data_IF_718335930779
#
_entry.id   IF_718335930779
#
_cell.length_a   1.000
_cell.length_b   1.000
_cell.length_c   1.000
_cell.angle_alpha   90.00
_cell.angle_beta   90.00
_cell.angle_gamma   90.00
#
_symmetry.space_group_name_H-M   'P 1'
#
loop_
_entity.id
_entity.type
_entity.pdbx_description
1 polymer ?
#
# COMPACT_ATOMS: atom_id res chain seq x y z
N UNK A 1 -20.83 43.08 -0.63
CA UNK A 1 -21.04 41.10 -0.42
C UNK A 1 -19.79 41.39 -1.51
N UNK A 2 -18.92 40.99 -0.99
CA UNK A 2 -17.68 40.64 -1.98
C UNK A 2 -17.85 39.13 -2.45
N UNK A 3 -17.92 38.89 -3.33
CA UNK A 3 -17.73 37.45 -4.04
C UNK A 3 -16.72 37.31 -4.01
N UNK A 4 -16.29 36.30 -3.20
CA UNK A 4 -15.39 35.37 -2.85
C UNK A 4 -15.42 34.49 -4.34
N UNK A 5 -14.58 35.19 -5.20
CA UNK A 5 -13.17 34.16 -5.93
C UNK A 5 -13.06 33.04 -6.10
N UNK A 6 -13.47 31.71 -5.89
CA UNK A 6 -12.79 30.25 -5.62
C UNK A 6 -11.64 30.19 -6.91
N UNK A 7 -10.36 30.21 -6.19
CA UNK A 7 -9.63 30.00 -7.16
C UNK A 7 -9.99 28.49 -7.65
N UNK A 8 -9.55 28.89 -9.43
CA UNK A 8 -10.22 27.75 -10.49
C UNK A 8 -8.54 27.24 -10.59
N UNK A 9 -8.67 26.02 -9.58
CA UNK A 9 -7.72 25.26 -9.72
C UNK A 9 -7.55 24.65 -11.27
N UNK A 10 -6.55 25.17 -12.03
CA UNK A 10 -6.51 24.44 -13.76
C UNK A 10 -5.65 23.22 -13.30
N UNK A 11 -6.23 21.50 -13.00
CA UNK A 11 -5.62 20.68 -12.58
C UNK A 11 -5.39 19.97 -14.25
N UNK A 12 -4.36 19.65 -13.77
CA UNK A 12 -3.68 18.99 -15.44
C UNK A 12 -3.40 17.69 -15.08
N UNK A 13 -3.57 16.57 -15.68
CA UNK A 13 -2.74 15.42 -15.82
C UNK A 13 -1.49 15.89 -16.40
N UNK A 14 -0.52 15.25 -15.63
CA UNK A 14 1.16 15.44 -15.67
C UNK A 14 1.38 13.69 -15.74
N UNK A 15 2.13 13.39 -16.62
CA UNK A 15 3.41 12.15 -16.86
C UNK A 15 4.21 11.91 -16.83
N UNK A 16 4.37 11.88 -15.33
CA UNK A 16 5.93 12.18 -14.21
C UNK A 16 7.00 11.04 -14.70
N UNK A 17 7.82 10.95 -14.88
CA UNK A 17 9.22 10.59 -14.48
C UNK A 17 9.68 11.39 -13.23
N UNK A 18 10.14 10.96 -12.15
CA UNK A 18 10.93 10.64 -11.04
C UNK A 18 12.22 10.13 -10.80
N UNK A 19 13.44 10.91 -11.07
CA UNK A 19 14.69 10.20 -10.96
C UNK A 19 15.45 10.36 -10.34
N UNK A 20 16.54 10.07 -9.34
CA UNK A 20 17.36 10.65 -8.30
C UNK A 20 18.42 9.52 -8.70
N UNK A 21 19.81 10.06 -7.89
CA UNK A 21 21.15 9.25 -7.84
C UNK A 21 21.37 8.89 -6.49
N UNK A 22 21.16 7.41 -6.70
CA UNK A 22 21.12 6.07 -5.44
C UNK A 22 22.62 7.22 -4.59
N UNK A 23 22.56 7.02 -3.07
CA UNK A 23 23.44 7.49 -2.75
C UNK A 23 24.15 8.84 -2.65
N UNK A 24 23.68 9.79 -3.09
CA UNK A 24 24.51 11.33 -3.33
C UNK A 24 24.56 11.45 -2.50
N UNK A 25 24.14 11.60 -1.11
CA UNK A 25 24.33 11.99 0.02
C UNK A 25 25.38 11.52 0.88
N UNK A 26 26.52 10.53 0.05
CA UNK A 26 28.04 10.06 0.71
C UNK A 26 28.67 10.23 -0.29
N UNK A 27 28.80 11.30 -1.38
CA UNK A 27 29.60 11.79 -2.30
C UNK A 27 30.52 12.59 -1.71
N UNK A 28 31.10 12.63 -2.02
CA UNK A 28 32.15 14.42 -1.72
C UNK A 28 31.24 15.50 -3.06
N UNK A 29 31.39 16.52 -2.49
CA UNK A 29 30.67 17.29 -3.58
C UNK A 29 31.26 17.67 -4.41
N UNK A 30 32.56 17.96 -4.85
CA UNK A 30 33.19 17.26 -6.63
C UNK A 30 32.61 16.41 -6.94
N UNK A 31 31.77 15.36 -6.27
CA UNK A 31 31.26 14.33 -7.03
C UNK A 31 30.43 14.30 -7.24
N UNK A 32 29.56 15.10 -6.28
CA UNK A 32 28.01 15.41 -6.43
C UNK A 32 27.56 16.38 -7.60
N UNK A 33 28.72 16.87 -7.85
CA UNK A 33 28.29 18.16 -8.92
C UNK A 33 28.81 17.71 -10.61
N UNK A 34 29.62 16.34 -10.44
CA UNK A 34 30.10 16.20 -11.70
C UNK A 34 28.81 14.76 -11.83
N UNK A 35 28.18 14.45 -11.05
CA UNK A 35 27.51 13.00 -11.31
C UNK A 35 25.88 13.90 -11.45
N UNK A 36 25.72 14.85 -11.52
CA UNK A 36 24.76 15.98 -11.34
C UNK A 36 24.60 16.20 -12.87
N UNK A 37 25.86 16.96 -13.34
CA UNK A 37 25.91 17.39 -14.81
C UNK A 37 25.74 16.41 -16.04
N UNK A 38 26.47 15.11 -15.31
CA UNK A 38 26.75 13.96 -16.11
C UNK A 38 24.95 13.58 -16.38
N UNK A 39 24.45 13.87 -15.35
CA UNK A 39 22.68 12.82 -15.61
C UNK A 39 21.75 13.94 -16.26
N UNK A 40 22.36 15.56 -15.71
CA UNK A 40 21.34 16.05 -16.61
C UNK A 40 21.89 16.19 -18.08
N UNK A 41 22.92 15.83 -18.48
CA UNK A 41 23.36 16.13 -20.27
C UNK A 41 22.66 14.76 -20.42
N UNK A 42 22.72 13.62 -19.62
CA UNK A 42 22.25 11.79 -20.38
C UNK A 42 20.76 12.47 -20.65
N UNK A 43 20.10 12.96 -19.79
CA UNK A 43 18.54 13.39 -20.04
C UNK A 43 18.18 14.02 -21.09
N UNK A 44 18.90 15.32 -20.99
CA UNK A 44 18.74 16.04 -21.58
C UNK A 44 18.81 15.84 -23.78
N UNK A 45 20.00 14.66 -23.69
CA UNK A 45 20.02 14.02 -24.64
C UNK A 45 19.53 12.64 -25.14
N UNK A 46 18.21 12.41 -24.69
CA UNK A 46 17.31 11.87 -24.88
C UNK A 46 16.15 12.44 -25.99
N UNK A 47 15.82 11.28 -26.49
CA UNK A 47 15.11 11.75 -28.08
C UNK A 47 13.38 12.47 -27.86
N UNK A 48 13.08 11.81 -26.33
CA UNK A 48 12.05 12.31 -25.57
C UNK A 48 11.82 13.35 -24.69
N UNK A 49 12.87 13.69 -24.13
CA UNK A 49 13.30 15.10 -24.00
C UNK A 49 13.30 15.87 -24.76
N UNK A 50 14.18 16.23 -25.74
CA UNK A 50 14.27 17.01 -26.78
C UNK A 50 12.96 17.38 -27.86
N UNK A 51 12.15 16.43 -28.12
CA UNK A 51 11.00 16.18 -28.77
C UNK A 51 9.74 16.96 -27.50
N UNK A 52 9.51 16.81 -26.41
CA UNK A 52 8.49 17.30 -25.67
C UNK A 52 8.91 19.22 -25.00
N UNK A 53 10.33 18.52 -24.87
CA UNK A 53 11.02 20.31 -25.09
C UNK A 53 10.72 21.38 -26.40
N UNK A 54 10.78 20.76 -27.21
CA UNK A 54 10.55 21.13 -28.46
C UNK A 54 9.16 21.72 -28.40
N UNK A 55 8.07 20.95 -28.12
CA UNK A 55 6.99 21.47 -28.33
C UNK A 55 6.18 22.51 -27.03
N UNK A 56 7.02 22.16 -26.25
CA UNK A 56 6.53 23.02 -25.10
C UNK A 56 5.55 22.27 -23.78
N UNK A 57 5.80 21.07 -24.20
CA UNK A 57 5.35 20.30 -23.56
C UNK A 57 5.71 19.24 -22.46
N UNK A 58 7.22 20.23 -21.84
CA UNK A 58 7.95 19.28 -20.82
C UNK A 58 8.20 20.22 -19.79
N UNK A 59 7.85 19.92 -18.44
CA UNK A 59 8.39 20.55 -17.51
C UNK A 59 9.38 20.38 -16.45
N UNK A 60 10.08 20.61 -16.12
CA UNK A 60 11.58 20.66 -15.67
C UNK A 60 11.59 20.62 -14.01
N UNK A 61 11.49 19.72 -13.00
CA UNK A 61 11.62 20.47 -11.78
C UNK A 61 13.02 20.06 -11.22
N UNK A 62 14.18 20.31 -10.68
CA UNK A 62 15.60 19.79 -9.98
C UNK A 62 15.22 20.05 -8.63
N UNK A 63 15.80 18.64 -8.07
CA UNK A 63 15.36 18.12 -6.45
C UNK A 63 16.83 18.11 -5.49
N UNK A 64 18.07 18.61 -6.47
CA UNK A 64 19.04 18.86 -6.06
C UNK A 64 19.82 17.62 -6.53
N UNK A 65 19.47 16.10 -6.08
CA UNK A 65 20.02 14.99 -6.40
C UNK A 65 19.56 14.31 -7.52
N UNK A 66 18.36 14.67 -8.60
CA UNK A 66 18.03 14.43 -9.59
C UNK A 66 16.89 15.43 -10.11
N UNK A 67 16.01 14.73 -10.90
CA UNK A 67 15.08 15.89 -11.06
C UNK A 67 13.64 15.04 -11.71
N UNK A 68 12.63 15.97 -11.40
CA UNK A 68 11.37 15.27 -12.51
C UNK A 68 10.91 16.22 -13.44
N UNK A 69 10.35 15.19 -14.76
CA UNK A 69 10.19 15.36 -15.65
C UNK A 69 8.87 15.51 -15.92
N UNK A 70 7.97 16.51 -16.16
CA UNK A 70 6.31 16.10 -16.38
C UNK A 70 6.07 16.43 -17.40
N UNK A 71 5.77 15.36 -18.29
CA UNK A 71 5.07 15.98 -19.80
C UNK A 71 3.54 16.00 -19.68
N UNK A 72 2.89 16.59 -20.85
CA UNK A 72 1.72 17.19 -20.88
C UNK A 72 1.00 16.59 -21.67
N UNK A 73 1.64 15.89 -23.12
CA UNK A 73 1.01 15.18 -24.02
C UNK A 73 0.79 13.72 -24.28
N UNK A 74 1.70 12.77 -24.16
CA UNK A 74 2.28 11.65 -24.34
C UNK A 74 2.27 10.73 -22.94
N UNK A 75 1.08 9.86 -22.31
CA UNK A 75 1.61 8.79 -21.20
C UNK A 75 2.91 8.16 -21.82
N UNK A 76 3.46 8.05 -22.88
CA UNK A 76 4.20 7.00 -23.21
C UNK A 76 5.88 7.70 -22.82
N UNK A 77 5.77 8.68 -22.85
CA UNK A 77 6.75 9.67 -22.83
C UNK A 77 7.74 9.28 -21.90
N UNK A 78 7.41 9.30 -20.73
CA UNK A 78 8.57 9.13 -19.51
C UNK A 78 8.78 7.60 -19.67
N UNK A 79 7.62 6.84 -20.15
CA UNK A 79 8.50 5.29 -19.83
C UNK A 79 9.64 5.41 -21.14
N UNK A 80 9.36 5.90 -22.41
CA UNK A 80 10.59 6.01 -23.13
C UNK A 80 11.91 6.61 -22.96
N UNK A 81 12.12 7.90 -22.11
CA UNK A 81 13.00 8.77 -21.84
C UNK A 81 13.58 7.45 -20.74
N UNK A 82 12.88 7.23 -19.81
CA UNK A 82 13.46 6.47 -18.98
C UNK A 82 14.34 5.41 -18.95
N UNK A 83 13.77 4.59 -20.54
CA UNK A 83 14.56 3.43 -20.96
C UNK A 83 15.42 3.93 -21.89
N UNK A 84 15.45 5.27 -22.15
CA UNK A 84 16.76 5.45 -23.38
C UNK A 84 17.59 6.08 -21.83
N UNK A 85 17.47 6.84 -20.55
CA UNK A 85 18.19 7.15 -20.30
C UNK A 85 19.17 5.49 -18.98
N UNK A 86 18.46 4.40 -19.32
CA UNK A 86 18.56 3.10 -18.78
C UNK A 86 19.50 2.81 -19.22
N UNK A 87 19.65 2.97 -20.68
CA UNK A 87 20.51 2.60 -21.61
C UNK A 87 22.10 3.13 -21.72
N UNK A 88 21.80 4.46 -21.75
CA UNK A 88 22.93 5.65 -22.10
C UNK A 88 23.60 5.22 -20.38
N UNK A 89 22.68 4.68 -19.06
CA UNK A 89 23.67 4.49 -18.07
C UNK A 89 24.21 3.15 -17.80
N UNK A 90 24.45 2.76 -18.86
CA UNK A 90 25.45 1.26 -19.13
C UNK A 90 26.74 1.76 -19.50
N UNK A 91 26.67 3.03 -19.92
CA UNK A 91 28.11 3.33 -19.72
C UNK A 91 28.74 4.59 -19.02
N UNK A 92 28.11 4.45 -18.18
CA UNK A 92 28.06 5.10 -17.10
C UNK A 92 28.27 4.51 -15.58
N UNK A 93 28.98 3.56 -15.10
CA UNK A 93 29.07 2.39 -14.30
C UNK A 93 28.72 3.33 -12.87
N UNK A 94 29.67 4.38 -12.54
CA UNK A 94 29.29 5.29 -11.39
C UNK A 94 28.45 5.82 -11.36
N UNK A 95 27.69 6.66 -12.53
CA UNK A 95 25.98 6.86 -12.11
C UNK A 95 25.06 6.14 -11.80
N UNK A 96 24.73 6.03 -10.65
CA UNK A 96 23.62 4.73 -10.31
C UNK A 96 22.01 5.83 -10.39
N UNK A 97 21.18 5.51 -10.85
CA UNK A 97 20.20 6.31 -10.92
C UNK A 97 18.43 5.13 -10.34
N UNK A 98 17.98 5.80 -10.13
CA UNK A 98 16.50 4.89 -9.71
C UNK A 98 15.72 6.04 -10.23
N UNK A 99 14.83 4.96 -11.04
CA UNK A 99 13.67 6.11 -11.20
C UNK A 99 12.06 5.17 -11.17
N UNK A 100 11.33 6.63 -11.13
CA UNK A 100 9.73 6.43 -10.74
C UNK A 100 8.93 7.24 -11.72
N UNK A 101 7.71 6.21 -12.11
CA UNK A 101 6.17 6.88 -13.25
C UNK A 101 5.25 6.75 -12.69
N UNK A 102 4.54 7.56 -13.14
CA UNK A 102 3.24 7.57 -12.63
C UNK A 102 2.17 8.88 -13.16
N UNK A 103 1.50 8.42 -13.65
CA UNK A 103 0.16 10.07 -14.10
C UNK A 103 -0.64 10.46 -13.05
N UNK A 104 -0.71 11.50 -13.16
CA UNK A 104 -1.80 12.39 -12.05
C UNK A 104 -1.66 13.88 -12.03
N UNK A 105 -2.63 13.89 -11.21
CA UNK A 105 -3.39 15.75 -10.99
C UNK A 105 -1.93 17.14 -10.71
N UNK A 106 -1.47 17.31 -11.81
CA UNK A 106 -0.47 18.56 -11.19
C UNK A 106 -1.33 19.78 -11.51
N UNK A 107 -0.84 21.14 -10.82
CA UNK A 107 -1.05 22.45 -10.80
C UNK A 107 0.20 23.53 -11.30
N UNK A 108 0.16 24.01 -12.28
CA UNK A 108 1.39 25.19 -12.20
C UNK A 108 1.14 25.92 -11.05
N UNK A 109 1.95 26.74 -10.91
CA UNK A 109 2.22 27.21 -9.70
C UNK A 109 3.50 28.15 -9.78
N UNK A 110 3.44 29.60 -9.98
CA UNK A 110 4.82 30.76 -9.80
C UNK A 110 5.46 30.43 -8.63
N UNK A 111 6.68 30.29 -8.77
CA UNK A 111 7.51 30.11 -7.13
C UNK A 111 7.76 31.60 -6.64
N UNK A 112 7.94 31.60 -5.66
CA UNK A 112 8.89 33.09 -5.05
C UNK A 112 10.14 33.54 -5.69
N UNK A 113 10.18 33.10 -6.85
CA UNK A 113 11.45 33.53 -7.80
C UNK A 113 10.44 33.63 -9.30
N UNK A 114 9.87 33.96 -8.70
CA UNK A 114 8.28 34.12 -10.06
C UNK A 114 8.80 33.15 -11.39
N UNK A 115 9.28 31.62 -11.48
CA UNK A 115 9.66 30.66 -12.40
C UNK A 115 8.15 30.08 -12.17
N UNK A 116 7.81 29.44 -13.47
CA UNK A 116 6.96 28.30 -13.55
C UNK A 116 7.31 27.15 -12.76
N UNK A 117 6.35 26.90 -11.91
CA UNK A 117 6.67 25.76 -11.14
C UNK A 117 5.20 24.49 -11.08
N UNK A 118 5.51 23.51 -11.08
CA UNK A 118 4.73 22.17 -10.77
C UNK A 118 4.14 21.22 -9.58
N UNK A 119 3.11 21.96 -8.63
CA UNK A 119 2.49 20.79 -7.73
C UNK A 119 1.86 19.77 -7.70
N UNK A 120 1.76 19.07 -7.13
CA UNK A 120 0.21 18.56 -6.96
C UNK A 120 0.69 17.02 -7.01
N UNK A 121 -0.06 16.15 -6.39
CA UNK A 121 -0.31 14.67 -5.73
C UNK A 121 0.45 13.35 -6.45
N UNK A 122 0.25 13.92 -7.84
CA UNK A 122 1.00 13.25 -8.61
C UNK A 122 2.54 13.32 -8.85
N UNK A 123 3.21 14.26 -8.38
CA UNK A 123 4.53 14.42 -8.31
C UNK A 123 5.15 13.61 -7.06
N UNK A 124 3.86 13.60 -5.97
CA UNK A 124 4.79 12.96 -4.80
C UNK A 124 4.18 11.83 -4.80
N UNK A 125 3.48 11.15 -5.25
CA UNK A 125 3.20 9.82 -6.01
C UNK A 125 4.38 9.08 -6.63
N UNK A 126 5.00 9.55 -7.73
CA UNK A 126 5.71 9.59 -8.70
C UNK A 126 6.66 9.30 -7.87
N UNK A 127 7.41 9.91 -7.18
CA UNK A 127 8.53 10.15 -5.84
C UNK A 127 8.43 8.99 -4.87
N UNK A 128 7.18 8.93 -4.73
CA UNK A 128 6.87 7.56 -3.70
C UNK A 128 7.03 6.04 -4.04
N UNK A 129 6.67 6.38 -5.68
CA UNK A 129 7.45 5.14 -6.38
C UNK A 129 8.81 4.62 -6.73
N UNK A 130 9.18 5.75 -6.76
CA UNK A 130 11.30 5.60 -7.34
C UNK A 130 11.74 5.67 -5.78
N UNK A 131 10.80 5.97 -4.91
CA UNK A 131 11.26 5.43 -4.08
C UNK A 131 11.36 4.21 -3.07
N UNK A 132 10.75 3.09 -3.84
CA UNK A 132 10.30 1.54 -3.54
C UNK A 132 11.69 1.40 -4.16
N UNK A 133 12.44 1.78 -4.99
CA UNK A 133 13.71 1.31 -6.14
C UNK A 133 15.05 1.31 -5.64
N UNK A 134 15.55 0.49 -5.58
CA UNK A 134 17.21 0.50 -5.77
C UNK A 134 18.05 0.74 -6.66
N UNK A 135 19.07 1.09 -7.00
CA UNK A 135 19.80 1.44 -8.20
C UNK A 135 19.57 0.18 -9.57
N UNK A 136 19.32 1.49 -10.76
CA UNK A 136 18.91 0.56 -11.99
C UNK A 136 17.52 0.45 -11.83
N UNK A 137 16.38 0.31 -10.89
CA UNK A 137 14.75 -0.01 -11.18
C UNK A 137 13.93 1.05 -12.30
N UNK A 138 13.86 0.70 -12.90
CA UNK A 138 12.29 1.66 -13.57
C UNK A 138 10.61 0.96 -12.76
N UNK A 139 10.58 2.00 -12.00
CA UNK A 139 9.02 1.60 -10.97
C UNK A 139 8.40 2.25 -11.85
N UNK A 140 6.83 1.72 -11.71
CA UNK A 140 5.61 2.52 -12.25
C UNK A 140 4.72 2.75 -11.06
N UNK A 141 3.77 3.05 -11.08
CA UNK A 141 2.59 3.13 -9.72
C UNK A 141 1.77 2.37 -10.53
N UNK A 142 1.25 1.19 -10.27
CA UNK A 142 0.16 0.38 -11.11
C UNK A 142 -0.89 1.04 -11.56
N UNK A 143 -1.85 1.98 -11.10
CA UNK A 143 -2.66 2.96 -11.97
C UNK A 143 -1.51 3.07 -13.20
N UNK A 144 -0.63 3.51 -13.20
CA UNK A 144 0.23 3.72 -14.56
C UNK A 144 0.64 2.88 -15.44
N UNK A 145 0.80 1.66 -15.10
CA UNK A 145 1.51 0.81 -15.35
C UNK A 145 0.08 -0.44 -15.89
N UNK A 146 -1.22 -0.30 -15.73
CA UNK A 146 -2.70 -0.73 -16.16
C UNK A 146 -2.51 0.14 -17.57
N UNK A 147 -2.64 0.72 -17.49
CA UNK A 147 -2.46 1.80 -18.68
C UNK A 147 -1.61 1.18 -19.87
N UNK A 148 -0.31 0.81 -19.45
CA UNK A 148 0.51 0.37 -20.31
C UNK A 148 0.32 -1.15 -21.01
N UNK A 149 -0.47 -1.87 -19.79
CA UNK A 149 -0.84 -3.27 -20.03
C UNK A 149 -2.08 -3.77 -21.14
N UNK A 150 -2.45 -2.35 -22.21
CA UNK A 150 -2.93 -2.62 -22.85
C UNK A 150 -2.82 -2.73 -23.89
N UNK A 151 -1.24 -2.45 -24.11
CA UNK A 151 -0.11 -2.27 -25.27
C UNK A 151 0.50 -3.76 -25.20
N UNK A 152 0.30 -4.85 -26.02
CA UNK A 152 1.47 -5.89 -26.56
C UNK A 152 2.55 -5.56 -26.09
N UNK A 153 3.16 -4.61 -26.48
CA UNK A 153 5.18 -4.64 -26.49
C UNK A 153 4.83 -4.17 -25.08
N UNK A 154 4.32 -3.86 -24.12
CA UNK A 154 4.75 -3.37 -22.85
C UNK A 154 4.33 -4.65 -21.73
N UNK A 155 3.48 -5.02 -22.04
CA UNK A 155 3.05 -5.84 -21.30
C UNK A 155 3.70 -6.50 -20.86
N UNK A 156 4.68 -7.27 -21.59
CA UNK A 156 5.74 -8.72 -21.50
C UNK A 156 7.22 -7.91 -21.16
N UNK A 157 7.26 -6.94 -20.20
CA UNK A 157 8.12 -6.34 -19.58
C UNK A 157 7.49 -5.77 -18.38
N UNK A 158 6.39 -5.86 -17.99
CA UNK A 158 5.77 -4.90 -16.84
C UNK A 158 5.53 -6.15 -15.79
N UNK A 159 6.38 -6.28 -14.70
CA UNK A 159 6.63 -7.37 -13.28
C UNK A 159 5.81 -6.89 -12.24
N UNK A 160 4.62 -6.99 -11.79
CA UNK A 160 4.04 -6.55 -10.35
C UNK A 160 5.05 -7.20 -9.29
N UNK A 161 5.43 -6.13 -8.46
CA UNK A 161 5.85 -6.44 -7.23
C UNK A 161 4.93 -6.31 -6.28
N UNK A 162 3.50 -6.15 -6.18
CA UNK A 162 2.40 -6.13 -5.43
C UNK A 162 2.18 -5.12 -4.49
N UNK A 163 2.65 -4.83 -3.19
CA UNK A 163 2.41 -3.36 -2.49
C UNK A 163 3.61 -3.40 -1.89
N UNK A 164 4.13 -2.34 -1.56
CA UNK A 164 5.13 -1.73 -1.03
C UNK A 164 4.77 -0.76 -0.40
N UNK A 165 5.58 -1.37 1.53
CA UNK A 165 5.76 -0.13 1.96
C UNK A 165 6.73 1.15 2.22
N UNK A 166 6.41 2.32 1.95
CA UNK A 166 7.17 3.29 2.19
C UNK A 166 7.13 4.13 3.30
N UNK A 167 7.60 5.06 3.59
CA UNK A 167 7.19 6.25 4.81
C UNK A 167 6.53 6.15 5.22
N UNK A 168 6.03 6.24 6.86
CA UNK A 168 4.87 6.64 7.75
C UNK A 168 3.77 5.31 7.51
N UNK A 169 4.02 4.77 6.87
CA UNK A 169 3.11 2.91 6.78
C UNK A 169 2.46 2.92 5.35
N UNK A 170 2.42 3.82 4.68
CA UNK A 170 1.74 4.10 3.43
C UNK A 170 2.29 2.71 2.57
N UNK A 171 1.31 2.10 2.05
CA UNK A 171 1.40 0.88 0.56
C UNK A 171 0.85 1.53 -0.40
N UNK A 172 1.36 1.10 -1.01
CA UNK A 172 1.91 1.46 -2.80
C UNK A 172 2.05 0.56 -3.10
N UNK A 173 0.78 0.06 -4.54
CA UNK A 173 1.21 -1.10 -5.36
C UNK A 173 2.22 -0.13 -6.20
N UNK A 174 3.58 -1.35 -6.78
CA UNK A 174 3.93 -1.03 -7.87
C UNK A 174 4.70 -2.01 -8.60
N UNK A 175 5.11 -1.66 -9.97
CA UNK A 175 5.35 -2.38 -11.05
C UNK A 175 6.69 -2.27 -11.46
N UNK A 176 7.48 -3.57 -11.65
CA UNK A 176 8.75 -3.06 -11.99
C UNK A 176 8.99 -3.49 -13.55
N UNK A 177 8.99 -2.49 -14.05
CA UNK A 177 9.66 -2.59 -15.91
C UNK A 177 11.24 -2.56 -16.12
N UNK A 178 11.73 -3.66 -16.55
CA UNK A 178 12.98 -4.25 -17.38
C UNK A 178 12.45 -5.64 -18.35
N UNK A 179 13.97 -5.60 -18.91
CA UNK A 179 13.87 -6.35 -20.17
C UNK A 179 15.68 -6.66 -20.11
N UNK A 180 15.82 -7.48 -20.93
CA UNK A 180 17.54 -7.83 -20.77
C UNK A 180 18.61 -6.56 -21.06
N UNK A 181 17.89 -5.76 -21.72
CA UNK A 181 18.58 -4.30 -22.40
C UNK A 181 18.57 -3.03 -21.52
N UNK A 182 17.47 -3.07 -20.34
CA UNK A 182 17.08 -1.79 -19.66
C UNK A 182 16.16 -2.42 -18.64
N UNK A 183 16.62 -1.72 -17.36
CA UNK A 183 16.14 -2.00 -15.58
C UNK A 183 16.97 -2.59 -14.97
N UNK A 184 16.57 -2.77 -13.81
CA UNK A 184 16.99 -3.80 -12.63
C UNK A 184 16.02 -5.03 -12.85
N UNK A 185 16.04 -6.67 -12.99
CA UNK A 185 15.33 -7.26 -12.64
C UNK A 185 15.27 -8.05 -11.18
N UNK A 186 16.17 -7.38 -10.29
CA UNK A 186 16.53 -7.59 -8.73
C UNK A 186 15.00 -7.39 -8.18
N UNK A 187 14.59 -8.09 -7.33
CA UNK A 187 13.84 -7.40 -6.47
C UNK A 187 14.05 -6.43 -5.41
N UNK A 188 13.50 -5.21 -5.50
CA UNK A 188 14.10 -4.04 -4.98
C UNK A 188 14.28 -4.61 -3.09
N UNK A 189 15.11 -4.15 -2.50
CA UNK A 189 15.56 -4.14 -1.04
C UNK A 189 14.11 -4.26 -0.20
N UNK A 190 13.64 -3.13 -0.81
CA UNK A 190 12.07 -2.89 0.48
C UNK A 190 11.33 -3.48 0.42
N UNK A 191 11.00 -4.00 -1.01
CA UNK A 191 10.09 -5.39 -1.25
C UNK A 191 10.29 -6.64 -0.53
N UNK A 192 11.69 -7.08 -0.85
CA UNK A 192 12.21 -8.08 0.12
C UNK A 192 11.96 -8.30 1.67
N UNK A 193 12.33 -6.83 2.38
CA UNK A 193 12.12 -6.89 3.78
C UNK A 193 10.19 -7.36 3.91
N UNK A 194 9.76 -6.21 3.22
CA UNK A 194 7.83 -6.94 3.34
C UNK A 194 7.81 -8.04 3.62
N UNK A 195 8.27 -8.81 2.41
CA UNK A 195 7.60 -10.47 2.42
C UNK A 195 8.44 -10.83 3.54
N UNK A 196 9.85 -10.64 4.10
CA UNK A 196 10.16 -11.44 5.04
C UNK A 196 9.56 -11.36 6.22
N UNK A 197 8.90 -10.38 6.25
CA UNK A 197 8.44 -9.67 7.89
C UNK A 197 6.98 -10.52 7.64
N UNK A 198 6.10 -10.40 7.14
CA UNK A 198 5.07 -10.88 6.46
C UNK A 198 5.09 -12.87 6.98
N UNK A 199 5.82 -13.53 6.18
CA UNK A 199 6.22 -14.63 6.39
C UNK A 199 6.80 -15.21 7.83
N UNK A 200 7.86 -14.13 8.46
CA UNK A 200 8.03 -14.19 9.70
C UNK A 200 6.81 -13.57 10.63
N UNK A 201 6.03 -13.45 10.66
CA UNK A 201 4.76 -13.14 11.24
C UNK A 201 3.23 -14.19 11.03
N UNK A 202 3.18 -14.55 9.69
CA UNK A 202 2.29 -15.93 9.60
C UNK A 202 3.25 -17.03 10.09
N UNK A 203 4.56 -16.96 10.18
CA UNK A 203 4.72 -18.37 10.84
C UNK A 203 5.28 -18.14 12.14
N UNK A 204 4.81 -17.01 13.11
CA UNK A 204 4.77 -17.12 14.50
C UNK A 204 3.14 -17.13 14.74
N UNK A 205 2.20 -16.78 14.19
CA UNK A 205 0.61 -17.26 14.39
C UNK A 205 0.40 -18.30 14.02
N UNK A 206 1.59 -19.35 13.06
CA UNK A 206 1.05 -20.24 12.94
C UNK A 206 1.40 -21.56 13.95
N UNK A 207 2.85 -21.04 14.66
CA UNK A 207 3.31 -21.97 15.41
C UNK A 207 2.66 -21.58 17.32
N UNK A 208 1.75 -20.32 17.42
CA UNK A 208 1.32 -20.05 18.22
C UNK A 208 0.06 -20.74 18.39
N UNK A 209 -0.73 -20.83 17.26
CA UNK A 209 -2.10 -21.45 17.23
C UNK A 209 -1.34 -23.63 17.22
N UNK A 210 -0.87 -23.78 16.72
CA UNK A 210 -0.39 -24.91 16.99
C UNK A 210 0.12 -25.45 18.55
N UNK A 211 0.86 -24.54 19.14
CA UNK A 211 1.05 -24.82 20.74
C UNK A 211 -0.20 -24.39 21.53
N UNK A 212 -1.12 -23.77 21.02
CA UNK A 212 -2.63 -23.38 21.99
C UNK A 212 -3.07 -25.16 21.15
N UNK A 213 -3.42 -25.61 20.19
CA UNK A 213 -4.17 -26.43 19.71
C UNK A 213 -3.46 -27.54 20.89
N UNK A 214 -2.25 -27.96 20.99
CA UNK A 214 -1.23 -29.21 21.14
C UNK A 214 -1.94 -28.66 23.18
N UNK A 215 -1.12 -27.65 23.65
CA UNK A 215 -2.45 -27.53 24.89
C UNK A 215 -3.14 -27.99 25.53
N UNK A 216 -4.96 -27.47 24.25
CA UNK A 216 -5.99 -28.10 24.87
C UNK A 216 -5.91 -29.18 24.88
N UNK A 217 -5.37 -30.47 23.61
CA UNK A 217 -5.43 -31.66 23.65
C UNK A 217 -4.56 -32.79 24.68
N UNK A 218 -3.54 -31.80 25.30
CA UNK A 218 -2.75 -32.14 26.27
C UNK A 218 -4.04 -32.16 27.99
N UNK A 219 -4.70 -30.87 27.52
CA UNK A 219 -5.65 -30.35 28.63
C UNK A 219 -6.83 -31.51 28.62
N UNK A 220 -7.52 -32.08 27.31
CA UNK A 220 -8.31 -33.13 27.44
C UNK A 220 -8.26 -34.22 27.74
N UNK A 221 -7.04 -34.64 27.36
CA UNK A 221 -6.20 -35.89 27.66
C UNK A 221 -5.97 -36.23 29.21
N UNK A 222 -5.54 -34.89 29.83
CA UNK A 222 -5.45 -35.03 31.59
C UNK A 222 -6.19 -34.92 32.51
N UNK A 223 -7.41 -34.10 31.98
CA UNK A 223 -8.27 -33.77 32.38
C UNK A 223 -9.50 -34.78 32.78
N UNK A 224 -9.65 -36.10 33.45
CA UNK A 224 -10.45 -36.69 33.68
C UNK A 224 -12.13 -36.10 33.46
N UNK A 225 -12.81 -36.57 32.42
CA UNK A 225 -14.14 -36.32 32.21
C UNK A 225 -14.73 -36.64 33.46
N UNK A 226 -15.55 -35.63 34.47
CA UNK A 226 -16.01 -35.98 35.81
C UNK A 226 -17.14 -36.50 34.82
N UNK A 227 -17.80 -38.09 34.77
CA UNK A 227 -18.81 -38.45 34.54
C UNK A 227 -19.70 -37.64 35.11
N UNK A 228 -20.92 -36.74 34.68
CA UNK A 228 -21.84 -36.58 35.10
C UNK A 228 -23.02 -37.61 35.02
N UNK A 229 -22.77 -38.09 36.41
CA UNK A 229 -23.74 -39.23 36.67
C UNK A 229 -24.86 -38.72 37.19
N UNK A 230 -25.56 -38.30 36.41
CA UNK A 230 -27.26 -37.79 35.99
C UNK A 230 -27.54 -39.24 37.36
N UNK A 231 -27.48 -38.77 38.34
CA UNK A 231 -28.44 -39.69 39.40
C UNK A 231 -29.46 -39.37 39.17
N UNK A 232 -30.47 -39.32 38.68
CA UNK A 232 -31.77 -39.51 38.83
C UNK A 232 -31.83 -39.78 39.99
N UNK A 233 -32.45 -38.73 40.70
CA UNK A 233 -33.01 -38.67 42.53
C UNK A 233 -34.38 -39.80 42.18
N UNK A 234 -34.34 -41.29 42.16
CA UNK A 234 -35.53 -41.82 42.34
C UNK A 234 -36.35 -41.15 42.91
N UNK A 235 -37.28 -40.69 42.72
CA UNK A 235 -38.94 -39.98 42.98
C UNK A 235 -39.06 -41.05 43.91
N UNK A 236 -39.70 -41.28 45.29
CA UNK A 236 -40.45 -42.35 45.80
C UNK A 236 -41.82 -42.62 45.04
N UNK A 237 -42.32 -43.11 44.60
CA UNK A 237 -43.69 -43.63 44.09
C UNK A 237 -45.13 -43.36 44.75
N UNK A 238 -44.70 -42.60 45.57
CA UNK A 238 -46.05 -41.80 46.24
C UNK A 238 -45.95 -40.74 47.05
N UNK A 239 -45.52 -39.65 45.98
CA UNK A 239 -45.19 -38.64 46.44
C UNK A 239 -46.22 -37.47 45.95
N UNK A 240 -47.63 -36.95 46.82
CA UNK A 240 -48.77 -36.55 45.99
C UNK A 240 -48.21 -34.82 46.42
N UNK A 241 -47.81 -34.15 45.32
CA UNK A 241 -48.05 -32.94 45.63
C UNK A 241 -49.71 -32.28 45.99
N UNK A 242 -49.68 -31.88 47.12
CA UNK A 242 -50.78 -31.17 47.61
C UNK A 242 -50.35 -29.49 46.93
N UNK A 243 -51.61 -28.93 45.81
CA UNK A 243 -50.94 -27.34 46.03
C UNK A 243 -52.32 -26.71 46.41
N UNK A 244 -51.73 -25.79 47.59
CA UNK A 244 -52.93 -25.14 48.44
C UNK A 244 -53.82 -24.46 47.42
N UNK A 245 -54.83 -23.91 47.71
CA UNK A 245 -56.08 -23.99 47.17
C UNK A 245 -56.09 -22.20 47.73
N UNK A 246 -56.31 -21.33 46.56
CA UNK A 246 -56.45 -19.87 46.92
C UNK A 246 -57.72 -19.48 46.86
N UNK A 247 -58.71 -19.13 47.72
CA UNK A 247 -59.98 -19.16 47.83
C UNK A 247 -60.23 -17.26 46.94
N UNK A 248 -60.86 -17.35 45.83
CA UNK A 248 -61.01 -16.68 44.88
C UNK A 248 -62.12 -15.56 44.77
N UNK A 249 -63.20 -16.31 46.27
CA UNK A 249 -64.66 -15.65 46.11
C UNK A 249 -64.22 -14.72 47.18
N UNK A 250 -64.99 -13.50 46.98
CA UNK A 250 -65.05 -11.95 47.75
C UNK A 250 -65.83 -12.26 49.33
N UNK A 251 -66.42 -14.06 49.14
CA UNK A 251 -66.88 -13.99 50.53
C UNK A 251 -65.89 -14.57 51.66
N UNK A 252 -66.02 -14.20 52.97
CA UNK A 252 -65.17 -14.64 53.77
C UNK A 252 -65.76 -15.89 54.44
N UNK A 253 -66.66 -15.86 54.52
CA UNK A 253 -67.20 -17.65 55.11
C UNK A 253 -66.60 -18.45 53.93
N UNK A 254 -65.95 -18.99 52.97
CA UNK A 254 -65.72 -19.82 52.31
C UNK A 254 -64.20 -20.08 52.60
N UNK A 255 -63.65 -19.51 53.37
CA UNK A 255 -61.83 -19.25 53.46
C UNK A 255 -62.27 -21.09 54.27
N UNK A 256 -62.89 -21.36 55.23
CA UNK A 256 -62.85 -22.58 56.24
C UNK A 256 -62.57 -23.93 55.16
N UNK A 257 -63.52 -23.87 54.34
CA UNK A 257 -63.57 -24.78 52.78
C UNK A 257 -61.67 -25.38 52.32
N UNK A 258 -61.17 -24.34 51.80
CA UNK A 258 -60.02 -23.92 51.86
C UNK A 258 -58.78 -24.92 52.69
N UNK A 259 -58.73 -24.02 53.62
CA UNK A 259 -57.85 -25.42 54.80
C UNK A 259 -58.78 -26.72 55.39
N UNK A 260 -59.97 -26.80 54.65
CA UNK A 260 -60.73 -28.02 55.31
C UNK A 260 -60.06 -29.63 54.35
N UNK A 261 -59.60 -28.95 53.05
CA UNK A 261 -59.52 -30.05 51.99
C UNK A 261 -57.81 -30.51 52.02
N UNK A 262 -57.22 -29.61 52.90
CA UNK A 262 -55.56 -29.46 52.76
C UNK A 262 -55.02 -30.92 54.31
N UNK A 263 -55.83 -30.81 54.89
CA UNK A 263 -55.57 -31.94 56.12
C UNK A 263 -55.68 -33.14 55.89
N UNK A 264 -56.53 -33.61 54.72
CA UNK A 264 -56.79 -34.86 54.56
C UNK A 264 -55.89 -35.55 53.48
#
# INVERSE_FOLDING_TARGET
MSSVQEPHLHLEVGHILFLDIVGYSKLLADEQNELVQELNQIVRETEQFRAAEAEGKLTRLPTGDGMVLVFTNNPEAPVKCALEISKALQSHPKLKVRMGIHSGPVNPVVDVNDQSNLLGAGINVAQRVMYCGDAGHILLSKHFAEHLEHYVYWRSHLHDLGEVQVKHGVRIPVVNLYADQFGNPALPAKSKRARTTFRLKSAAVAALLLITALGVTFWMLHHPQEKFTNAVAAIPYKSIAVLPFENLSADPENAFFTDGVQDE
#
